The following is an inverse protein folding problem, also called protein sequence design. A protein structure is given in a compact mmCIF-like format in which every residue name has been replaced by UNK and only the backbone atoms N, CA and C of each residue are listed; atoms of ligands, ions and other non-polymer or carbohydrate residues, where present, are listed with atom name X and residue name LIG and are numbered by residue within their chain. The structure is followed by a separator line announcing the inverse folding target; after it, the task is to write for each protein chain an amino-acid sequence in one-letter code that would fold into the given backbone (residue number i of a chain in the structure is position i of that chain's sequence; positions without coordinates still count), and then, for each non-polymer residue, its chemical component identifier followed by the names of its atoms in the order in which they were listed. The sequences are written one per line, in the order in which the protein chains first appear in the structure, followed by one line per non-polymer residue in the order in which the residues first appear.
data_IF_067726042415
#
_entry.id   IF_067726042415
#
_cell.length_a   1.000
_cell.length_b   1.000
_cell.length_c   1.000
_cell.angle_alpha   90.00
_cell.angle_beta   90.00
_cell.angle_gamma   90.00
#
_symmetry.space_group_name_H-M   'P 1'
#
loop_
_entity.id
_entity.type
_entity.pdbx_description
1 polymer ?
#
# COMPACT_ATOMS: atom_id res chain seq x y z
N UNK A 1 2.18 43.00 35.20
CA UNK A 1 2.81 41.25 34.85
C UNK A 1 2.29 40.56 34.19
N UNK A 2 1.66 40.36 32.92
CA UNK A 2 0.89 39.83 32.14
C UNK A 2 1.00 38.77 31.58
N UNK A 3 1.23 37.79 31.92
CA UNK A 3 1.27 36.42 31.83
C UNK A 3 0.45 35.84 30.51
N UNK A 4 1.23 35.97 29.46
CA UNK A 4 0.15 35.60 28.16
C UNK A 4 0.25 33.66 27.90
N UNK A 5 -1.24 33.25 28.06
CA UNK A 5 -1.14 32.23 27.78
C UNK A 5 -0.52 31.74 26.46
N UNK A 6 0.33 30.88 25.75
CA UNK A 6 0.84 30.61 24.93
C UNK A 6 -0.18 29.03 24.65
N UNK A 7 -1.35 29.24 23.93
CA UNK A 7 -2.49 28.27 23.77
C UNK A 7 -1.71 27.32 22.12
N UNK A 8 -0.75 26.89 22.21
CA UNK A 8 -0.37 26.34 21.34
C UNK A 8 -1.45 24.64 20.89
N UNK A 9 -2.47 24.75 20.57
CA UNK A 9 -3.57 23.94 19.63
C UNK A 9 -2.79 23.37 18.70
N UNK A 10 -1.95 22.94 18.46
CA UNK A 10 -1.28 22.20 17.38
C UNK A 10 -2.37 20.87 17.44
N UNK A 11 -3.71 21.26 16.27
CA UNK A 11 -4.23 19.91 15.66
C UNK A 11 -3.49 19.03 15.30
N UNK A 12 -3.15 17.66 15.93
CA UNK A 12 -3.09 16.87 16.23
C UNK A 12 -3.64 15.90 14.58
N UNK A 13 -2.96 15.83 13.63
CA UNK A 13 -3.60 15.02 12.23
C UNK A 13 -4.30 14.15 12.79
N UNK A 14 -5.47 13.54 12.45
CA UNK A 14 -6.00 12.49 12.46
C UNK A 14 -5.29 11.04 12.02
N UNK A 15 -5.26 9.92 13.22
CA UNK A 15 -4.43 9.14 12.76
C UNK A 15 -4.94 7.96 11.76
N UNK A 16 -6.54 8.03 12.34
CA UNK A 16 -7.59 7.76 11.21
C UNK A 16 -8.67 8.30 9.95
N UNK A 17 -8.21 8.05 8.92
CA UNK A 17 -9.38 8.71 7.85
C UNK A 17 -9.94 7.89 7.13
N UNK A 18 -10.99 8.04 6.51
CA UNK A 18 -11.81 7.88 5.61
C UNK A 18 -11.37 7.68 3.93
N UNK A 19 -10.12 7.85 3.59
CA UNK A 19 -9.04 7.71 2.51
C UNK A 19 -9.59 6.48 1.73
N UNK A 20 -9.93 5.49 1.72
CA UNK A 20 -10.69 4.10 1.69
C UNK A 20 -11.63 4.13 0.68
N UNK A 21 -12.55 5.15 1.11
CA UNK A 21 -13.35 5.17 0.54
C UNK A 21 -13.92 6.17 -0.53
N UNK A 22 -12.57 7.01 -0.39
CA UNK A 22 -12.68 7.68 -1.71
C UNK A 22 -11.75 6.88 -2.79
N UNK A 23 -10.74 6.51 -2.31
CA UNK A 23 -9.52 5.74 -3.42
C UNK A 23 -10.52 4.60 -4.19
N UNK A 24 -11.37 4.05 -3.60
CA UNK A 24 -12.14 2.91 -3.67
C UNK A 24 -13.58 3.41 -4.84
N UNK A 25 -13.43 4.20 -4.45
CA UNK A 25 -14.69 5.38 -5.39
C UNK A 25 -14.10 5.31 -6.60
N UNK A 26 -12.66 5.52 -7.07
CA UNK A 26 -12.02 5.83 -8.41
C UNK A 26 -12.63 5.16 -9.47
N UNK A 27 -13.22 5.82 -10.66
CA UNK A 27 -13.91 4.70 -11.29
C UNK A 27 -13.16 3.97 -12.27
N UNK A 28 -12.20 4.28 -12.70
CA UNK A 28 -10.95 3.67 -13.64
C UNK A 28 -9.72 3.60 -12.32
N UNK A 29 -9.42 2.68 -12.26
CA UNK A 29 -7.54 2.17 -10.97
C UNK A 29 -6.56 2.59 -12.06
N UNK A 30 -6.44 2.33 -13.05
CA UNK A 30 -5.18 3.38 -14.24
C UNK A 30 -5.30 4.26 -14.32
N UNK A 31 -6.07 5.46 -13.46
CA UNK A 31 -5.68 7.37 -13.21
C UNK A 31 -4.70 7.19 -11.94
N UNK A 32 -4.82 6.09 -10.51
CA UNK A 32 -3.48 6.00 -9.85
C UNK A 32 -2.54 5.97 -10.72
N UNK A 33 -2.31 4.48 -11.34
CA UNK A 33 -1.01 4.21 -12.14
C UNK A 33 -0.69 5.96 -12.76
N UNK A 34 -1.12 6.47 -13.90
CA UNK A 34 -1.52 7.53 -14.41
C UNK A 34 -0.21 8.87 -14.08
N UNK A 35 -1.29 8.89 -12.31
CA UNK A 35 -0.81 10.58 -11.34
C UNK A 35 0.52 9.40 -11.17
N UNK A 36 0.92 8.41 -10.44
CA UNK A 36 2.03 7.93 -10.31
C UNK A 36 3.14 7.87 -11.01
N UNK A 37 2.98 7.83 -12.54
CA UNK A 37 3.74 7.68 -13.76
C UNK A 37 3.85 8.78 -13.49
N UNK A 38 3.42 9.87 -14.10
CA UNK A 38 3.56 11.52 -14.21
C UNK A 38 4.41 11.85 -12.94
N UNK A 39 4.43 11.86 -12.35
CA UNK A 39 5.87 12.35 -10.85
C UNK A 39 6.67 11.30 -10.79
N UNK A 40 6.58 10.16 -11.44
CA UNK A 40 7.79 9.17 -11.67
C UNK A 40 8.62 9.84 -12.70
N UNK A 41 8.16 10.62 -13.62
CA UNK A 41 8.71 10.86 -14.63
C UNK A 41 9.01 12.36 -14.92
N UNK A 42 9.26 13.29 -13.35
CA UNK A 42 9.04 14.41 -12.92
C UNK A 42 8.77 15.47 -13.78
N UNK A 43 6.91 15.03 -14.18
CA UNK A 43 5.64 15.72 -14.88
C UNK A 43 5.06 16.25 -13.72
N UNK A 44 5.59 17.57 -13.14
CA UNK A 44 4.69 18.19 -12.06
C UNK A 44 3.36 18.39 -12.29
N UNK A 45 2.38 19.17 -10.66
CA UNK A 45 1.30 19.46 -10.53
C UNK A 45 0.64 19.66 -11.87
N UNK A 46 1.32 20.80 -12.15
CA UNK A 46 0.94 21.63 -13.36
C UNK A 46 0.29 20.49 -14.84
N UNK A 47 1.08 19.39 -15.04
CA UNK A 47 0.77 18.32 -16.37
C UNK A 47 -0.37 17.52 -15.68
N UNK A 48 -0.55 17.18 -14.36
CA UNK A 48 -1.55 16.43 -14.06
C UNK A 48 -3.02 17.46 -13.87
N UNK A 49 -3.03 18.21 -13.71
CA UNK A 49 -4.11 19.14 -13.77
C UNK A 49 -4.57 19.35 -15.00
N UNK A 50 -3.66 19.44 -15.67
CA UNK A 50 -4.34 19.57 -17.58
C UNK A 50 -4.79 18.49 -17.86
N UNK A 51 -4.27 17.21 -17.70
CA UNK A 51 -4.33 16.48 -18.26
C UNK A 51 -5.99 15.56 -17.67
N UNK A 52 -5.66 15.26 -16.80
CA UNK A 52 -6.95 14.99 -15.75
C UNK A 52 -8.08 15.87 -15.04
N UNK A 53 -7.72 17.95 -15.37
CA UNK A 53 -8.88 18.30 -15.05
C UNK A 53 -9.52 19.09 -16.17
N UNK A 54 -8.69 19.23 -17.10
CA UNK A 54 -9.20 19.66 -18.48
C UNK A 54 -9.32 19.14 -19.63
N UNK A 55 -8.78 18.34 -19.97
CA UNK A 55 -8.89 16.92 -20.58
C UNK A 55 -10.13 15.90 -20.23
N UNK A 56 -10.05 15.84 -18.46
CA UNK A 56 -11.00 15.35 -18.13
C UNK A 56 -10.70 13.23 -18.95
N UNK A 57 -9.70 12.91 -19.25
CA UNK A 57 -9.86 11.53 -20.08
C UNK A 57 -10.61 10.68 -19.66
N UNK A 58 -10.43 10.74 -18.12
CA UNK A 58 -11.03 9.20 -17.04
C UNK A 58 -12.95 9.39 -17.18
N UNK A 59 -12.87 10.67 -17.54
CA UNK A 59 -14.49 11.10 -17.58
C UNK A 59 -15.64 11.24 -16.30
N UNK A 60 -14.46 11.76 -15.60
CA UNK A 60 -15.25 11.78 -13.85
C UNK A 60 -15.84 13.42 -14.06
N UNK A 61 -17.43 12.89 -13.39
CA UNK A 61 -18.52 14.05 -13.88
C UNK A 61 -18.04 15.19 -13.45
N UNK A 62 -17.58 14.86 -12.35
CA UNK A 62 -17.62 16.80 -11.47
C UNK A 62 -16.15 17.59 -11.39
N UNK A 63 -15.77 18.38 -11.58
CA UNK A 63 -14.57 19.16 -11.17
C UNK A 63 -14.56 18.48 -9.18
N UNK A 64 -15.02 18.52 -8.40
CA UNK A 64 -15.17 18.58 -7.01
C UNK A 64 -14.31 17.00 -6.73
N UNK A 65 -15.45 15.90 -7.81
CA UNK A 65 -15.06 14.69 -7.67
C UNK A 65 -13.52 14.71 -8.09
N UNK A 66 -12.58 15.46 -9.39
CA UNK A 66 -11.59 15.05 -9.52
C UNK A 66 -10.54 15.50 -8.36
N UNK A 67 -10.73 17.17 -7.99
CA UNK A 67 -10.12 17.31 -7.26
C UNK A 67 -9.63 16.29 -5.81
N UNK A 68 -10.67 15.90 -5.40
CA UNK A 68 -10.82 14.77 -4.23
C UNK A 68 -10.17 13.48 -5.04
N UNK A 69 -10.58 13.03 -5.88
CA UNK A 69 -9.45 11.85 -5.89
C UNK A 69 -7.72 12.35 -6.22
N UNK A 70 -7.97 13.21 -6.70
CA UNK A 70 -6.53 13.85 -7.02
C UNK A 70 -5.74 14.22 -5.74
N UNK A 71 -5.94 14.82 -4.55
CA UNK A 71 -6.14 15.06 -3.53
C UNK A 71 -5.66 13.65 -2.98
N UNK A 72 -6.68 12.55 -2.87
CA UNK A 72 -6.21 11.15 -2.17
C UNK A 72 -5.27 10.58 -2.42
N UNK A 73 -5.16 10.30 -4.18
CA UNK A 73 -3.67 9.61 -4.87
C UNK A 73 -2.62 10.15 -4.27
N UNK A 74 -2.32 11.51 -4.18
CA UNK A 74 -1.37 12.48 -3.68
C UNK A 74 -0.85 12.12 -1.59
N UNK A 75 -2.35 11.89 -1.07
CA UNK A 75 -1.88 11.93 -0.08
C UNK A 75 -1.90 10.09 0.55
N UNK A 76 -2.33 9.31 -0.39
CA UNK A 76 -2.15 8.00 -0.16
C UNK A 76 -0.29 7.05 -1.06
N UNK A 77 -0.54 7.60 -2.32
CA UNK A 77 0.61 7.35 -3.21
C UNK A 77 1.51 7.66 -2.98
N UNK A 78 1.60 9.46 -3.11
CA UNK A 78 2.77 10.35 -3.31
C UNK A 78 3.60 10.43 -1.79
N UNK A 79 3.27 10.32 -0.60
CA UNK A 79 3.92 10.50 0.66
C UNK A 79 4.92 9.57 0.75
N UNK A 80 6.08 9.69 1.28
CA UNK A 80 7.11 8.95 1.08
C UNK A 80 7.59 9.08 2.69
N UNK A 81 8.15 7.89 3.11
CA UNK A 81 9.06 8.10 4.31
C UNK A 81 10.57 8.11 4.42
N UNK A 82 10.92 8.28 3.03
CA UNK A 82 12.60 8.70 3.05
C UNK A 82 12.81 8.76 1.39
N UNK A 83 14.05 9.38 1.10
CA UNK A 83 14.03 9.54 -0.48
C UNK A 83 14.25 8.03 -1.15
N UNK A 84 15.27 7.20 -0.29
CA UNK A 84 15.06 5.66 -0.57
C UNK A 84 13.51 5.12 -1.26
N UNK A 85 12.74 5.16 -0.26
CA UNK A 85 11.45 5.08 -0.33
C UNK A 85 11.13 5.34 -1.85
N UNK A 86 11.19 6.68 -2.47
CA UNK A 86 10.85 7.24 -3.41
C UNK A 86 11.05 6.75 -4.30
N UNK A 87 12.35 6.45 -4.33
CA UNK A 87 13.25 5.92 -5.33
C UNK A 87 12.75 4.37 -5.87
N UNK A 88 12.71 3.59 -5.09
CA UNK A 88 12.49 2.16 -5.27
C UNK A 88 11.05 2.10 -5.95
N UNK A 89 9.88 3.62 -5.65
CA UNK A 89 8.30 2.69 -6.18
C UNK A 89 8.38 3.86 -7.18
N UNK A 90 8.69 4.90 -7.53
CA UNK A 90 9.08 5.77 -8.76
C UNK A 90 9.56 4.65 -9.77
N UNK A 91 10.86 3.82 -9.39
CA UNK A 91 11.45 3.44 -10.45
C UNK A 91 10.31 2.08 -10.68
N UNK A 92 9.31 1.10 -10.07
CA UNK A 92 8.53 0.68 -10.67
C UNK A 92 7.43 1.32 -11.78
N UNK A 93 7.07 2.89 -11.45
CA UNK A 93 6.39 3.09 -11.99
C UNK A 93 6.91 3.83 -13.46
N UNK A 94 7.68 4.04 -13.12
CA UNK A 94 8.24 4.33 -14.68
C UNK A 94 8.65 3.52 -15.86
N UNK A 95 8.08 2.28 -15.32
CA UNK A 95 7.81 0.91 -16.45
C UNK A 95 6.73 0.42 -16.73
N UNK A 96 6.28 0.56 -18.10
CA UNK A 96 5.20 0.05 -18.85
C UNK A 96 4.41 -1.28 -18.59
N UNK A 97 5.19 -2.40 -18.29
CA UNK A 97 4.90 -3.37 -17.30
C UNK A 97 4.92 -4.02 -15.78
N UNK A 98 4.72 -5.03 -15.84
CA UNK A 98 4.25 -5.49 -14.39
C UNK A 98 3.71 -4.93 -13.19
N UNK A 99 2.29 -5.45 -13.87
CA UNK A 99 0.66 -4.74 -13.30
C UNK A 99 0.56 -5.72 -11.93
N UNK A 100 1.01 -6.98 -11.95
CA UNK A 100 1.18 -7.66 -10.70
C UNK A 100 2.09 -7.09 -9.69
N UNK A 101 2.89 -6.25 -10.05
CA UNK A 101 4.18 -6.05 -9.20
C UNK A 101 3.26 -4.51 -8.41
N UNK A 102 3.09 -3.90 -9.81
CA UNK A 102 2.49 -2.34 -9.45
C UNK A 102 0.98 -2.71 -8.40
N UNK A 103 0.42 -3.42 -8.53
CA UNK A 103 -0.63 -3.60 -7.72
C UNK A 103 -0.21 -4.13 -6.02
N UNK A 104 0.78 -5.14 -6.00
CA UNK A 104 1.21 -4.99 -4.43
C UNK A 104 2.21 -3.92 -4.07
N UNK A 105 2.52 -3.17 -4.87
CA UNK A 105 3.28 -1.92 -4.57
C UNK A 105 2.07 -0.80 -3.98
N UNK A 106 1.51 -0.74 -4.68
CA UNK A 106 -0.19 0.19 -4.32
C UNK A 106 -0.20 -0.42 -2.83
N UNK A 107 -0.89 -1.66 -2.73
CA UNK A 107 -1.01 -2.51 -1.78
C UNK A 107 -0.45 -2.10 -0.33
N UNK A 108 1.03 -1.85 -0.40
CA UNK A 108 2.06 -1.79 0.63
C UNK A 108 1.99 -0.25 1.06
N UNK A 109 2.04 0.79 -0.21
CA UNK A 109 2.27 2.39 -0.25
C UNK A 109 0.98 2.60 0.38
N UNK A 110 -0.22 2.02 0.28
CA UNK A 110 -1.12 2.18 0.78
C UNK A 110 -1.43 2.06 2.60
N UNK A 111 -0.58 1.22 2.85
CA UNK A 111 -0.81 0.25 4.00
C UNK A 111 0.10 1.21 4.73
N UNK A 112 1.57 2.17 4.19
CA UNK A 112 2.33 2.65 4.78
C UNK A 112 1.66 4.39 5.50
N UNK A 113 0.58 4.60 4.58
CA UNK A 113 0.02 5.39 4.71
C UNK A 113 -1.34 5.61 5.00
N UNK A 114 -1.69 4.97 5.71
CA UNK A 114 -3.27 4.69 6.06
C UNK A 114 -3.27 4.16 6.76
N UNK A 115 -3.55 3.86 8.38
CA UNK A 115 -3.62 3.00 9.65
C UNK A 115 -4.53 2.69 9.33
N UNK A 116 -6.21 2.79 9.06
CA UNK A 116 -7.29 2.08 9.25
C UNK A 116 -7.08 0.55 8.15
N UNK A 117 -6.33 1.51 6.77
CA UNK A 117 -6.15 0.21 5.65
C UNK A 117 -5.18 -1.28 6.01
N UNK A 118 -3.97 -0.50 6.76
CA UNK A 118 -3.25 -1.56 8.00
C UNK A 118 -3.53 -2.50 8.81
N UNK A 119 -4.81 -1.64 9.39
CA UNK A 119 -5.53 -2.57 10.67
C UNK A 119 -6.28 -3.86 9.88
N UNK A 120 -7.19 -3.03 9.20
CA UNK A 120 -7.72 -3.98 8.66
C UNK A 120 -7.34 -5.11 7.80
N UNK A 121 -6.04 -5.01 7.16
CA UNK A 121 -5.45 -5.85 6.44
C UNK A 121 -4.73 -6.90 7.61
N UNK A 122 -4.27 -6.19 8.57
CA UNK A 122 -3.54 -7.27 9.11
C UNK A 122 -4.71 -8.12 10.41
N UNK A 123 -5.76 -6.92 11.39
CA UNK A 123 -6.53 -7.84 12.25
C UNK A 123 -7.73 -8.55 11.54
N UNK A 124 -8.37 -8.52 10.04
CA UNK A 124 -9.15 -9.30 9.87
C UNK A 124 -9.01 -9.20 8.58
N UNK A 125 -8.41 -9.19 7.50
CA UNK A 125 -8.41 -9.64 6.21
C UNK A 125 -7.51 -10.86 6.38
N UNK A 126 -5.83 -10.82 7.03
CA UNK A 126 -4.91 -11.74 6.58
C UNK A 126 -5.38 -12.80 7.52
N UNK A 127 -6.05 -12.43 9.17
CA UNK A 127 -6.95 -13.24 10.02
C UNK A 127 -7.50 -14.54 8.79
N UNK A 128 -8.81 -13.75 8.44
CA UNK A 128 -9.74 -14.77 7.78
C UNK A 128 -8.75 -15.31 6.41
N UNK A 129 -8.27 -14.67 6.00
CA UNK A 129 -7.03 -15.49 5.06
C UNK A 129 -6.41 -17.21 5.30
N UNK A 130 -5.25 -16.57 7.02
CA UNK A 130 -4.87 -17.58 7.31
C UNK A 130 -5.54 -18.65 8.10
N UNK A 131 -6.98 -18.34 8.07
CA UNK A 131 -7.82 -19.35 8.83
C UNK A 131 -8.32 -20.04 7.87
N UNK A 132 -7.70 -20.68 6.15
CA UNK A 132 -8.23 -20.90 5.04
C UNK A 132 -10.04 -20.48 4.89
N UNK A 133 -10.62 -19.48 5.05
CA UNK A 133 -11.70 -18.98 4.95
C UNK A 133 -11.85 -18.54 3.28
N UNK A 134 -12.93 -19.17 2.64
CA UNK A 134 -13.18 -19.20 1.25
C UNK A 134 -13.37 -17.92 0.81
N UNK A 135 -14.19 -17.28 1.52
CA UNK A 135 -15.07 -15.91 1.95
C UNK A 135 -14.53 -14.82 2.23
N UNK A 136 -15.03 -13.82 2.42
CA UNK A 136 -14.75 -12.49 3.12
C UNK A 136 -16.28 -11.90 3.33
N UNK A 137 -16.35 -11.99 4.66
CA UNK A 137 -18.10 -11.43 4.77
C UNK A 137 -17.34 -10.30 5.03
N UNK A 138 -18.05 -9.02 4.91
CA UNK A 138 -18.27 -7.71 5.00
C UNK A 138 -18.65 -7.20 6.90
N UNK A 139 -19.27 -8.02 6.90
CA UNK A 139 -19.25 -7.88 8.88
C UNK A 139 -18.58 -7.99 9.80
N UNK A 140 -17.55 -8.66 9.49
CA UNK A 140 -16.03 -8.65 10.40
C UNK A 140 -15.53 -7.46 10.11
N UNK A 141 -15.29 -6.94 9.67
CA UNK A 141 -14.76 -5.66 8.65
C UNK A 141 -15.84 -4.73 9.69
N UNK A 142 -16.72 -4.81 9.15
CA UNK A 142 -17.84 -3.81 10.02
C UNK A 142 -17.51 -3.53 11.81
N UNK A 143 -17.57 -4.98 12.13
CA UNK A 143 -17.53 -5.02 13.72
C UNK A 143 -16.27 -4.99 14.00
N UNK A 144 -15.28 -4.95 13.32
CA UNK A 144 -13.98 -4.42 13.61
C UNK A 144 -13.84 -2.97 13.80
N UNK A 145 -14.60 -2.24 12.42
CA UNK A 145 -14.44 -0.65 12.88
C UNK A 145 -15.46 -0.26 13.64
N UNK A 146 -16.34 -0.79 14.19
CA UNK A 146 -17.57 -0.65 15.32
C UNK A 146 -16.42 -0.33 16.59
N UNK A 147 -15.87 -1.85 16.93
CA UNK A 147 -14.39 -1.75 18.22
C UNK A 147 -13.70 -0.71 18.20
N UNK A 148 -13.09 -0.59 17.11
CA UNK A 148 -12.55 0.64 17.18
C UNK A 148 -12.61 2.34 17.01
N UNK A 149 -14.08 2.30 16.86
CA UNK A 149 -15.01 3.41 17.11
C UNK A 149 -15.34 4.14 18.25
N UNK A 150 -15.15 2.76 18.88
CA UNK A 150 -15.71 2.46 20.67
C UNK A 150 -14.34 2.75 21.61
N UNK A 151 -13.13 2.91 20.83
CA UNK A 151 -12.11 3.43 21.79
C UNK A 151 -10.68 4.07 20.92
N UNK A 152 -11.67 4.86 19.94
CA UNK A 152 -10.73 5.95 19.42
C UNK A 152 -11.30 7.38 18.80
N UNK A 153 -11.09 8.25 19.87
CA UNK A 153 -11.82 9.40 19.95
C UNK A 153 -11.22 10.56 17.94
N UNK A 154 -10.65 10.01 17.37
CA UNK A 154 -10.41 10.39 16.13
C UNK A 154 -11.60 9.82 15.10
N UNK A 155 -12.23 8.81 15.29
CA UNK A 155 -13.41 8.01 14.63
C UNK A 155 -14.73 8.16 15.34
N UNK A 156 -14.77 8.10 16.92
CA UNK A 156 -15.43 8.39 17.46
C UNK A 156 -17.16 9.12 16.96
N UNK A 157 -16.69 10.06 15.96
CA UNK A 157 -18.16 10.60 15.13
C UNK A 157 -18.44 10.21 13.79
N UNK A 158 -18.04 8.87 13.84
CA UNK A 158 -18.45 7.89 12.48
C UNK A 158 -19.77 7.18 12.69
N UNK A 159 -20.80 7.86 11.99
CA UNK A 159 -21.78 6.92 11.70
C UNK A 159 -21.63 5.60 11.35
N UNK A 160 -22.98 4.90 11.98
CA UNK A 160 -22.73 4.03 11.39
C UNK A 160 -23.18 3.31 10.08
N UNK A 161 -23.32 4.47 8.99
CA UNK A 161 -23.45 4.82 7.75
C UNK A 161 -22.38 4.74 7.17
N UNK A 162 -21.44 5.03 7.61
CA UNK A 162 -20.22 5.90 7.49
C UNK A 162 -19.26 4.67 8.11
N UNK A 163 -18.98 3.60 8.61
CA UNK A 163 -18.76 2.49 8.66
C UNK A 163 -19.29 1.41 7.76
N UNK A 164 -20.03 1.30 7.75
CA UNK A 164 -21.01 0.37 6.65
C UNK A 164 -20.32 0.41 5.18
N UNK A 165 -19.97 1.60 4.71
CA UNK A 165 -19.31 2.27 3.35
C UNK A 165 -18.01 2.00 3.50
N UNK A 166 -17.60 2.16 4.20
CA UNK A 166 -16.21 2.18 4.77
C UNK A 166 -15.46 0.29 4.64
N UNK A 167 -16.21 -0.35 5.38
CA UNK A 167 -16.33 -1.78 5.01
C UNK A 167 -16.22 -2.50 3.68
N UNK A 168 -17.11 -1.81 2.69
CA UNK A 168 -17.98 -2.19 1.48
C UNK A 168 -16.73 -1.75 0.84
N UNK A 169 -16.63 -0.09 0.38
CA UNK A 169 -15.06 -0.06 0.13
C UNK A 169 -13.85 -0.37 0.09
N UNK A 170 -13.79 -0.70 1.56
CA UNK A 170 -11.77 -1.55 1.30
C UNK A 170 -12.46 -3.19 0.57
N UNK A 171 -13.43 -3.31 0.50
CA UNK A 171 -13.77 -4.53 -0.27
C UNK A 171 -13.43 -4.64 -1.54
N UNK A 172 -13.90 -3.56 -2.08
CA UNK A 172 -13.89 -2.86 -3.16
C UNK A 172 -12.48 -2.73 -4.11
N UNK A 173 -12.17 -2.38 -2.84
CA UNK A 173 -10.48 -1.68 -2.57
C UNK A 173 -9.60 -2.88 -3.39
N UNK A 174 -9.42 -4.07 -2.52
CA UNK A 174 -9.31 -5.28 -2.61
C UNK A 174 -9.43 -6.48 -3.63
N UNK A 175 -10.77 -5.69 -4.62
CA UNK A 175 -11.26 -6.38 -5.37
C UNK A 175 -10.35 -5.63 -6.70
N UNK A 176 -10.07 -4.56 -7.14
CA UNK A 176 -9.50 -3.57 -7.91
C UNK A 176 -8.18 -3.70 -7.79
N UNK A 177 -7.12 -4.29 -6.42
CA UNK A 177 -5.68 -4.79 -6.15
C UNK A 177 -5.67 -6.00 -6.64
N UNK A 178 -6.69 -6.62 -6.96
CA UNK A 178 -6.97 -7.98 -7.49
C UNK A 178 -6.59 -9.01 -5.96
N UNK A 179 -6.51 -8.45 -4.72
CA UNK A 179 -6.45 -9.48 -3.90
C UNK A 179 -8.00 -10.44 -3.69
N UNK A 180 -9.15 -9.81 -3.98
CA UNK A 180 -10.56 -10.47 -3.89
C UNK A 180 -11.20 -10.34 -5.36
N UNK A 181 -12.01 -11.96 -5.65
CA UNK A 181 -13.31 -11.60 -6.55
C UNK A 181 -14.15 -11.56 -6.38
N UNK A 182 -14.93 -11.60 -6.90
CA UNK A 182 -16.53 -12.10 -6.71
C UNK A 182 -17.60 -10.17 -7.28
N UNK A 183 -18.59 -10.39 -7.51
CA UNK A 183 -19.71 -9.36 -7.18
C UNK A 183 -20.15 -9.16 -5.74
N UNK A 184 -21.38 -10.50 -5.96
CA UNK A 184 -21.97 -10.02 -4.39
C UNK A 184 -21.01 -10.48 -4.00
N UNK A 185 -21.07 -12.01 -3.81
CA UNK A 185 -20.13 -12.65 -2.81
C UNK A 185 -18.40 -12.39 -3.11
N UNK A 186 -17.50 -12.00 -2.08
CA UNK A 186 -16.39 -11.71 -2.18
C UNK A 186 -15.03 -13.25 -1.60
N UNK A 187 -14.50 -13.26 -2.52
CA UNK A 187 -13.58 -14.60 -2.73
C UNK A 187 -12.46 -14.27 -2.31
N UNK A 188 -11.31 -14.82 -1.57
CA UNK A 188 -10.14 -14.75 -1.76
C UNK A 188 -9.39 -14.98 -3.36
N UNK A 189 -8.34 -14.29 -3.43
CA UNK A 189 -7.57 -14.65 -4.55
C UNK A 189 -6.34 -15.38 -3.91
N UNK A 190 -5.97 -16.51 -4.32
CA UNK A 190 -4.54 -16.88 -4.29
C UNK A 190 -3.36 -15.62 -4.30
N UNK A 191 -2.90 -15.43 -3.29
CA UNK A 191 -1.84 -14.40 -3.48
C UNK A 191 -0.63 -15.44 -3.44
N UNK A 192 0.09 -16.00 -4.12
CA UNK A 192 0.89 -15.91 -4.83
C UNK A 192 2.09 -15.35 -5.46
N UNK A 193 3.15 -14.81 -4.40
CA UNK A 193 3.85 -13.51 -4.99
C UNK A 193 5.27 -14.05 -5.95
N UNK A 194 5.47 -13.77 -6.62
CA UNK A 194 6.48 -14.62 -7.89
C UNK A 194 7.44 -13.73 -7.22
N UNK A 195 9.26 -14.47 -7.00
CA UNK A 195 10.17 -14.18 -6.75
C UNK A 195 10.41 -11.91 -6.98
N UNK A 196 10.35 -12.19 -7.90
CA UNK A 196 10.30 -10.38 -8.69
C UNK A 196 9.75 -9.91 -7.48
N UNK A 197 8.81 -10.20 -6.99
CA UNK A 197 7.81 -9.17 -6.33
C UNK A 197 8.42 -9.23 -5.02
N UNK A 198 9.22 -10.54 -4.21
CA UNK A 198 10.21 -10.56 -2.77
C UNK A 198 10.65 -9.92 -3.23
N UNK A 199 11.71 -9.71 -4.04
CA UNK A 199 13.23 -9.21 -4.60
C UNK A 199 12.35 -7.61 -4.22
N UNK A 200 11.21 -7.21 -4.95
CA UNK A 200 10.98 -5.92 -5.01
C UNK A 200 10.74 -5.45 -3.00
N UNK A 201 9.97 -6.25 -2.56
CA UNK A 201 9.82 -5.87 -1.60
C UNK A 201 10.56 -5.78 -0.49
N UNK A 202 11.48 -6.46 -0.29
CA UNK A 202 12.62 -7.03 0.54
C UNK A 202 13.32 -4.88 0.44
N UNK A 203 13.71 -4.40 -0.93
CA UNK A 203 14.24 -3.51 -1.20
C UNK A 203 13.06 -2.54 -0.75
N UNK A 204 11.99 -2.25 -0.91
CA UNK A 204 10.81 -1.57 -0.44
C UNK A 204 10.89 -1.36 1.17
N UNK A 205 11.32 -2.52 1.84
CA UNK A 205 10.71 -2.61 3.03
C UNK A 205 12.32 -2.14 3.60
N UNK A 206 13.37 -2.39 3.06
CA UNK A 206 14.88 -1.69 3.07
C UNK A 206 14.49 -0.07 3.35
N UNK A 207 13.69 0.50 2.15
CA UNK A 207 13.76 1.72 2.05
C UNK A 207 13.13 2.30 3.14
N UNK A 208 12.18 2.07 3.54
CA UNK A 208 11.53 2.48 4.96
C UNK A 208 11.97 3.73 6.01
N UNK A 209 13.85 2.85 5.99
CA UNK A 209 14.78 3.39 6.82
C UNK A 209 14.74 2.83 8.17
N UNK A 210 15.85 3.25 8.93
CA UNK A 210 15.53 2.15 10.55
C UNK A 210 14.79 1.86 11.29
N UNK A 211 13.80 0.56 10.89
CA UNK A 211 13.00 -0.06 10.86
C UNK A 211 13.61 -1.36 11.90
N UNK A 212 13.67 -2.49 12.00
CA UNK A 212 14.95 -3.21 12.73
C UNK A 212 15.83 -3.56 11.64
N UNK A 213 17.16 -3.97 11.81
CA UNK A 213 18.03 -4.68 11.05
C UNK A 213 17.65 -6.06 10.66
N UNK A 214 16.61 -6.60 11.76
CA UNK A 214 16.19 -7.83 10.84
C UNK A 214 14.64 -7.83 10.14
N UNK A 215 14.96 -8.10 9.04
CA UNK A 215 14.13 -7.80 8.53
C UNK A 215 12.78 -8.52 8.56
N UNK A 216 12.73 -10.06 8.99
CA UNK A 216 11.42 -10.74 9.20
C UNK A 216 10.59 -9.91 10.65
N UNK A 217 11.11 -8.82 11.47
CA UNK A 217 10.45 -8.28 12.51
C UNK A 217 9.71 -6.98 12.17
N UNK A 218 9.81 -6.67 11.10
CA UNK A 218 9.18 -5.69 9.78
C UNK A 218 7.75 -5.75 9.81
N UNK A 219 6.88 -5.09 10.75
CA UNK A 219 5.45 -4.70 11.09
C UNK A 219 4.43 -5.25 9.68
N UNK A 220 5.15 -4.64 8.34
CA UNK A 220 4.84 -4.28 7.08
C UNK A 220 5.13 -6.04 6.89
N UNK A 221 5.33 -7.16 7.24
CA UNK A 221 5.46 -8.51 7.02
C UNK A 221 4.13 -9.11 6.99
N UNK A 222 3.31 -8.28 8.41
CA UNK A 222 2.00 -8.97 8.19
C UNK A 222 0.52 -8.74 7.39
N UNK A 223 0.83 -8.10 6.59
CA UNK A 223 0.14 -7.80 5.09
C UNK A 223 -0.10 -9.10 4.42
N UNK A 224 1.06 -9.64 4.66
CA UNK A 224 0.98 -10.91 3.41
C UNK A 224 0.75 -12.47 3.84
N UNK A 225 0.60 -13.02 3.06
CA UNK A 225 0.01 -14.13 2.94
C UNK A 225 0.56 -15.75 3.36
N UNK A 226 2.23 -14.92 3.55
CA UNK A 226 3.13 -16.11 4.45
C UNK A 226 3.07 -16.15 5.75
N UNK A 227 3.57 -17.45 5.97
CA UNK A 227 3.91 -17.45 7.35
C UNK A 227 5.38 -16.96 7.36
N UNK A 228 6.21 -16.68 8.87
CA UNK A 228 7.50 -16.32 8.44
C UNK A 228 8.08 -17.02 8.46
N UNK A 229 8.19 -18.65 8.63
CA UNK A 229 9.15 -19.89 7.88
C UNK A 229 8.96 -19.52 6.97
N UNK A 230 7.96 -19.77 5.69
CA UNK A 230 8.00 -20.03 4.28
C UNK A 230 8.56 -18.60 3.75
N UNK A 231 8.63 -16.90 4.09
CA UNK A 231 8.95 -16.09 3.80
C UNK A 231 10.30 -15.83 3.69
N UNK A 232 10.76 -16.77 5.25
CA UNK A 232 12.30 -16.51 5.31
C UNK A 232 12.87 -17.41 4.47
N UNK A 233 12.46 -18.70 4.18
CA UNK A 233 12.85 -19.37 2.99
C UNK A 233 13.07 -19.39 2.11
N UNK A 234 11.94 -18.59 1.34
CA UNK A 234 12.06 -17.81 -0.08
C UNK A 234 12.78 -16.82 -0.15
N UNK A 235 12.86 -16.03 1.08
CA UNK A 235 14.19 -15.02 0.96
C UNK A 235 15.44 -15.42 0.73
N UNK A 236 15.65 -16.41 1.30
CA UNK A 236 16.78 -17.22 1.75
C UNK A 236 17.36 -17.88 0.06
N UNK A 237 16.35 -18.62 -0.33
CA UNK A 237 16.26 -19.01 -1.96
C UNK A 237 16.46 -18.02 -2.72
N UNK A 238 16.26 -16.97 -2.68
CA UNK A 238 16.20 -15.86 -3.74
C UNK A 238 17.57 -14.88 -3.45
N UNK A 239 18.14 -15.28 -2.32
CA UNK A 239 19.55 -14.43 -2.25
C UNK A 239 20.90 -14.97 -3.02
N UNK A 240 20.39 -16.18 -3.20
CA UNK A 240 21.31 -17.31 -4.09
C UNK A 240 20.82 -16.45 -5.36
N UNK A 241 20.50 -15.83 -5.95
CA UNK A 241 20.64 -15.12 -7.57
C UNK A 241 21.18 -13.70 -6.72
N UNK A 242 21.07 -13.57 -5.99
CA UNK A 242 22.61 -11.91 -6.24
C UNK A 242 21.65 -10.62 -6.33
N UNK A 243 20.63 -10.52 -6.01
CA UNK A 243 20.15 -9.48 -5.44
C UNK A 243 20.52 -8.92 -4.66
N UNK A 244 20.49 -9.48 -3.43
CA UNK A 244 21.12 -9.30 -1.84
C UNK A 244 21.72 -9.78 -1.05
N UNK A 245 22.57 -10.11 -0.30
CA UNK A 245 23.16 -10.44 0.44
C UNK A 245 22.07 -10.75 1.92
N UNK A 246 22.51 -12.13 2.59
CA UNK A 246 21.85 -12.19 3.65
C UNK A 246 22.84 -12.76 4.66
N UNK A 247 22.78 -12.06 5.97
CA UNK A 247 23.29 -12.59 7.16
C UNK A 247 22.38 -12.90 8.19
N UNK A 248 23.03 -14.45 8.86
CA UNK A 248 22.18 -14.68 9.83
C UNK A 248 22.66 -15.03 11.18
N UNK A 249 22.39 -14.07 12.15
CA UNK A 249 22.25 -14.19 13.52
C UNK A 249 21.66 -14.22 14.80
N UNK A 250 21.92 -15.44 14.94
CA UNK A 250 20.68 -16.42 15.91
C UNK A 250 19.46 -16.36 15.17
N UNK A 251 18.10 -16.17 14.96
CA UNK A 251 17.37 -16.34 14.93
C UNK A 251 16.96 -14.91 13.73
N UNK A 252 17.29 -13.86 14.00
CA UNK A 252 17.58 -12.54 13.07
C UNK A 252 18.00 -12.72 11.50
N UNK A 253 17.73 -12.17 10.84
CA UNK A 253 17.46 -12.51 9.48
C UNK A 253 17.99 -10.64 8.24
N UNK A 254 19.81 -10.34 8.77
CA UNK A 254 19.58 -9.22 8.25
C UNK A 254 20.23 -9.43 6.81
N UNK A 255 19.44 -8.02 6.10
CA UNK A 255 19.48 -8.43 4.46
C UNK A 255 20.40 -6.60 4.28
N UNK A 256 21.44 -6.93 3.00
CA UNK A 256 22.12 -6.65 2.77
C UNK A 256 22.07 -5.96 1.50
N UNK A 257 21.74 -5.26 0.33
CA UNK A 257 21.27 -5.03 -0.63
C UNK A 257 22.48 -4.79 -1.69
N UNK A 258 22.30 -5.19 -2.59
CA UNK A 258 23.13 -5.28 -3.63
C UNK A 258 23.20 -3.99 -4.53
N UNK A 259 22.29 -3.97 -5.00
CA UNK A 259 21.93 -2.37 -6.32
C UNK A 259 21.32 -1.44 -5.35
N UNK A 260 21.51 -0.15 -6.29
CA UNK A 260 20.70 1.02 -5.35
C UNK A 260 19.14 1.00 -5.68
N UNK A 261 18.47 1.79 -4.93
CA UNK A 261 16.89 1.76 -4.87
C UNK A 261 16.43 1.62 -6.66
N UNK A 262 17.17 2.50 -6.79
CA UNK A 262 16.47 2.94 -8.35
C UNK A 262 17.46 2.29 -9.23
N UNK A 263 17.65 1.55 -8.92
CA UNK A 263 18.59 0.26 -10.20
C UNK A 263 17.72 -1.09 -10.23
N UNK A 264 16.88 -1.16 -8.63
CA UNK A 264 16.19 -2.73 -8.94
C UNK A 264 15.73 -3.40 -9.53
N UNK A 265 14.77 -2.27 -10.52
CA UNK A 265 13.66 -2.74 -11.09
C UNK A 265 14.31 -2.76 -12.22
N UNK A 266 15.56 -2.50 -13.09
CA UNK A 266 15.97 -3.16 -14.02
C UNK A 266 16.65 -4.31 -13.95
N UNK A 267 17.20 -4.21 -12.94
CA UNK A 267 18.19 -5.82 -12.37
C UNK A 267 16.76 -6.90 -12.38
N UNK A 268 16.03 -6.78 -12.05
CA UNK A 268 14.51 -7.61 -12.21
C UNK A 268 14.37 -7.94 -13.20
N UNK A 269 14.38 -6.70 -14.31
CA UNK A 269 13.56 -7.13 -15.57
C UNK A 269 14.67 -7.76 -16.51
N UNK A 270 16.02 -7.34 -16.20
CA UNK A 270 17.21 -8.24 -17.11
C UNK A 270 17.05 -9.78 -16.67
N UNK A 271 17.21 -9.99 -15.04
CA UNK A 271 17.61 -11.73 -14.80
C UNK A 271 15.77 -11.91 -15.21
N UNK A 272 14.75 -11.47 -15.59
CA UNK A 272 13.80 -12.17 -15.65
C UNK A 272 13.46 -12.54 -17.72
N UNK A 273 14.54 -11.75 -18.16
CA UNK A 273 14.59 -11.96 -19.95
C UNK A 273 15.55 -12.97 -20.12
N UNK A 274 16.77 -13.18 -19.45
CA UNK A 274 17.68 -14.18 -19.45
C UNK A 274 16.94 -15.59 -19.05
N UNK A 275 15.58 -16.02 -18.45
CA UNK A 275 14.84 -16.74 -18.03
C UNK A 275 14.27 -17.50 -18.83
N UNK A 276 13.57 -16.61 -19.77
CA UNK A 276 12.58 -16.81 -20.50
C UNK A 276 13.29 -16.73 -22.17
#
# INVERSE_FOLDING_TARGET
MNKRKINSNKKTKPVYTSDINVIASIPDFNLINDVISAFAHGKGEAYINKEIFKQNIYGIRTLKSRERFLSAIKKVFIKFKTEEHQKVFYALFTQNNFVNLKRVALYFQFAFNDQLFYELNTKVYMKLYKAGRLTVPKDEFTAYIYDLRDKKTDIQNWSNSTIDIIASKYLTLLKKLGFLKGRFRKEFCALDLDDPTIVYMVYLLKSLGNINPDIMKNPYLDILPYSNDNLYRRIKKISLVDYFKIYTLGYDLKVNLKYKFEEIINVIIQNYRSKV
#
